data_IF_537084416076
#
_entry.id   IF_537084416076
#
_cell.length_a   1.000
_cell.length_b   1.000
_cell.length_c   1.000
_cell.angle_alpha   90.00
_cell.angle_beta   90.00
_cell.angle_gamma   90.00
#
_symmetry.space_group_name_H-M   'P 1'
#
loop_
_entity.id
_entity.type
_entity.pdbx_description
1 polymer ?
#
# COMPACT_ATOMS: atom_id res chain seq x y z
N UNK A 1 24.24 -0.52 -5.11
CA UNK A 1 23.74 0.52 -5.86
C UNK A 1 22.86 -0.50 -6.85
N UNK A 2 21.42 -0.55 -6.89
CA UNK A 2 20.49 -1.69 -7.33
C UNK A 2 20.36 -1.47 -9.07
N UNK A 3 21.01 -2.92 -9.42
CA UNK A 3 20.87 -2.68 -10.87
C UNK A 3 20.29 -3.83 -11.61
N UNK A 4 20.36 -4.59 -12.77
CA UNK A 4 19.62 -5.72 -13.34
C UNK A 4 20.10 -7.00 -12.23
N UNK A 5 21.40 -7.13 -12.20
CA UNK A 5 22.25 -8.34 -11.18
C UNK A 5 20.87 -8.37 -10.08
N UNK A 6 20.78 -7.29 -9.55
CA UNK A 6 20.11 -7.33 -8.11
C UNK A 6 18.36 -7.48 -8.24
N UNK A 7 17.85 -7.79 -9.26
CA UNK A 7 16.78 -7.61 -9.98
C UNK A 7 16.59 -9.59 -10.31
N UNK A 8 17.48 -9.79 -11.07
CA UNK A 8 17.85 -11.04 -11.25
C UNK A 8 17.77 -12.03 -9.94
N UNK A 9 18.80 -11.41 -9.54
CA UNK A 9 18.58 -12.57 -8.13
C UNK A 9 17.34 -12.44 -7.07
N UNK A 10 17.17 -11.19 -7.14
CA UNK A 10 15.63 -11.31 -6.46
C UNK A 10 14.63 -12.04 -7.08
N UNK A 11 14.71 -12.38 -8.42
CA UNK A 11 13.57 -13.11 -9.34
C UNK A 11 13.96 -14.56 -9.24
N UNK A 12 15.15 -14.90 -8.76
CA UNK A 12 15.90 -16.59 -8.44
C UNK A 12 16.48 -16.40 -10.28
N UNK A 13 16.85 -15.60 -11.20
CA UNK A 13 17.31 -15.58 -12.69
C UNK A 13 18.45 -16.06 -12.62
N UNK A 14 19.06 -17.23 -12.86
CA UNK A 14 20.63 -17.79 -13.06
C UNK A 14 21.16 -16.87 -14.18
N UNK A 15 22.45 -16.30 -14.06
CA UNK A 15 23.58 -15.92 -15.50
C UNK A 15 22.95 -16.85 -16.57
N UNK A 16 22.45 -16.25 -17.25
CA UNK A 16 23.00 -16.54 -18.95
C UNK A 16 21.54 -17.16 -19.33
N UNK A 17 20.39 -17.02 -18.21
CA UNK A 17 19.27 -17.48 -18.33
C UNK A 17 18.00 -16.98 -19.94
N UNK A 18 17.68 -17.73 -20.67
CA UNK A 18 16.60 -17.17 -21.95
C UNK A 18 15.82 -15.76 -21.23
N UNK A 19 16.09 -14.67 -21.99
CA UNK A 19 15.57 -13.21 -21.78
C UNK A 19 13.70 -13.42 -21.61
N UNK A 20 13.31 -14.00 -22.54
CA UNK A 20 11.79 -14.85 -22.23
C UNK A 20 10.97 -15.16 -21.15
N UNK A 21 12.36 -16.41 -20.32
CA UNK A 21 12.07 -17.32 -19.45
C UNK A 21 12.21 -15.88 -18.11
N UNK A 22 13.41 -14.83 -18.22
CA UNK A 22 13.27 -14.42 -17.57
C UNK A 22 12.18 -13.38 -17.14
N UNK A 23 11.59 -12.65 -18.10
CA UNK A 23 10.50 -11.70 -18.36
C UNK A 23 9.16 -12.20 -17.94
N UNK A 24 9.21 -13.66 -18.21
CA UNK A 24 7.62 -14.70 -17.46
C UNK A 24 7.57 -14.53 -16.40
N UNK A 25 9.20 -14.95 -15.31
CA UNK A 25 9.20 -14.98 -13.95
C UNK A 25 9.24 -13.56 -13.26
N UNK A 26 9.83 -12.34 -14.21
CA UNK A 26 9.64 -10.99 -13.69
C UNK A 26 7.91 -10.25 -13.70
N UNK A 27 6.86 -10.93 -14.65
CA UNK A 27 5.82 -10.75 -15.10
C UNK A 27 5.04 -11.43 -13.27
N UNK A 28 5.22 -12.56 -13.75
CA UNK A 28 4.72 -12.90 -12.46
C UNK A 28 4.98 -12.74 -11.31
N UNK A 29 6.01 -11.96 -10.75
CA UNK A 29 6.29 -11.47 -9.26
C UNK A 29 6.32 -9.94 -9.51
N UNK A 30 5.64 -9.75 -10.18
CA UNK A 30 5.05 -8.04 -10.66
C UNK A 30 6.07 -7.33 -10.67
N UNK A 31 7.20 -7.47 -11.29
CA UNK A 31 8.52 -6.45 -11.65
C UNK A 31 8.85 -6.66 -13.01
N UNK A 32 7.94 -6.98 -14.25
CA UNK A 32 8.34 -6.89 -15.54
C UNK A 32 9.02 -5.82 -15.81
N UNK A 33 8.23 -4.42 -15.70
CA UNK A 33 8.56 -2.96 -15.79
C UNK A 33 9.45 -2.36 -15.14
N UNK A 34 10.22 -3.19 -13.43
CA UNK A 34 11.62 -2.90 -13.23
C UNK A 34 12.59 -3.28 -13.95
N UNK A 35 12.35 -4.84 -14.31
CA UNK A 35 12.99 -5.92 -14.91
C UNK A 35 13.07 -4.95 -16.74
N UNK A 36 12.30 -4.71 -17.03
CA UNK A 36 12.82 -3.94 -18.14
C UNK A 36 13.08 -2.92 -18.18
N UNK A 37 13.31 -2.29 -17.47
CA UNK A 37 13.84 -1.06 -17.31
C UNK A 37 14.98 -1.12 -17.06
N UNK A 38 15.52 -2.16 -16.01
CA UNK A 38 16.83 -2.15 -15.77
C UNK A 38 17.33 -2.69 -17.18
N UNK A 39 17.42 -3.78 -17.88
CA UNK A 39 17.41 -3.80 -19.21
C UNK A 39 18.13 -2.67 -20.01
N UNK A 40 17.00 -1.76 -20.16
CA UNK A 40 17.19 -0.50 -21.01
C UNK A 40 18.50 0.35 -20.35
N UNK A 41 18.31 0.27 -18.88
CA UNK A 41 19.54 1.09 -18.24
C UNK A 41 21.06 0.56 -18.17
N UNK A 42 20.84 -0.62 -18.73
CA UNK A 42 22.49 -1.03 -18.88
C UNK A 42 22.54 -1.52 -20.60
N UNK A 43 21.86 -0.73 -21.68
CA UNK A 43 22.04 -0.61 -22.72
C UNK A 43 21.64 -2.07 -23.56
N UNK A 44 21.02 -2.92 -23.04
CA UNK A 44 20.23 -4.40 -23.33
C UNK A 44 19.11 -4.26 -24.38
N UNK A 45 18.98 -4.81 -25.03
CA UNK A 45 18.29 -4.28 -26.28
C UNK A 45 16.70 -5.00 -25.74
N UNK A 46 15.91 -4.46 -25.92
CA UNK A 46 14.32 -4.72 -25.71
C UNK A 46 13.64 -4.65 -27.03
N UNK A 47 12.43 -5.13 -27.31
CA UNK A 47 11.73 -4.91 -28.41
C UNK A 47 10.53 -4.37 -28.54
N UNK A 48 10.62 -3.80 -29.69
CA UNK A 48 9.20 -2.32 -29.43
C UNK A 48 8.25 -2.91 -28.53
N UNK A 49 7.43 -3.51 -28.86
CA UNK A 49 6.22 -4.27 -27.92
C UNK A 49 6.71 -4.22 -26.43
N UNK A 50 7.74 -5.05 -25.89
CA UNK A 50 7.92 -4.63 -24.59
C UNK A 50 8.34 -2.96 -24.30
N UNK A 51 9.16 -1.98 -25.21
CA UNK A 51 8.81 -0.94 -25.10
C UNK A 51 7.90 -0.14 -24.94
N UNK A 52 6.98 -0.39 -25.72
CA UNK A 52 5.63 0.09 -25.80
C UNK A 52 5.01 -0.37 -24.37
N UNK A 53 4.99 -1.00 -24.40
CA UNK A 53 4.29 -1.76 -22.61
C UNK A 53 5.12 -0.74 -21.28
N UNK A 54 6.34 -0.73 -21.73
CA UNK A 54 7.18 0.16 -20.10
C UNK A 54 6.99 1.60 -20.57
N UNK A 55 7.02 2.13 -21.57
CA UNK A 55 6.27 3.60 -21.48
C UNK A 55 4.99 3.85 -21.17
N UNK A 56 4.43 2.99 -21.15
CA UNK A 56 2.44 2.97 -20.93
C UNK A 56 3.15 3.08 -19.54
N UNK A 57 3.85 1.99 -19.07
CA UNK A 57 3.39 2.14 -17.66
C UNK A 57 4.13 3.24 -16.90
N UNK A 58 4.77 3.51 -17.52
CA UNK A 58 5.65 5.03 -16.95
C UNK A 58 4.87 6.10 -16.69
N UNK A 59 3.85 6.31 -17.82
CA UNK A 59 2.79 7.69 -17.76
C UNK A 59 1.91 7.14 -16.68
N UNK A 60 1.57 6.00 -16.87
CA UNK A 60 0.57 5.09 -15.68
C UNK A 60 1.16 5.54 -14.13
N UNK A 61 2.16 5.33 -14.09
CA UNK A 61 3.13 5.90 -12.86
C UNK A 61 3.37 7.00 -12.54
N UNK A 62 3.58 7.89 -13.55
CA UNK A 62 3.71 9.57 -13.42
C UNK A 62 2.29 10.12 -12.84
N UNK A 63 1.14 9.82 -13.80
CA UNK A 63 -0.57 9.76 -13.79
C UNK A 63 -0.82 9.94 -12.02
N UNK A 64 0.08 8.26 -11.59
CA UNK A 64 -0.70 8.12 -9.66
C UNK A 64 0.31 9.10 -9.22
N UNK A 65 1.50 9.48 -9.34
CA UNK A 65 2.64 10.55 -8.46
C UNK A 65 2.07 11.44 -8.36
N UNK A 66 1.80 12.15 -9.77
CA UNK A 66 1.22 13.61 -9.83
C UNK A 66 -0.25 13.53 -8.83
N UNK A 67 -1.42 12.96 -8.99
CA UNK A 67 -2.18 12.46 -8.22
C UNK A 67 -2.23 12.79 -6.71
N UNK A 68 -0.68 12.17 -6.37
CA UNK A 68 -0.24 11.63 -4.46
C UNK A 68 -0.19 13.32 -4.63
N UNK A 69 0.95 13.30 -5.40
CA UNK A 69 1.42 14.93 -4.72
C UNK A 69 0.37 15.95 -4.71
N UNK A 70 -0.31 16.08 -5.81
CA UNK A 70 -1.30 17.28 -5.81
C UNK A 70 -2.36 16.86 -5.07
N UNK A 71 -2.68 15.75 -4.48
CA UNK A 71 -3.59 15.90 -3.05
C UNK A 71 -3.03 16.29 -1.66
N UNK A 72 -1.74 15.87 -1.87
CA UNK A 72 -0.87 15.91 -0.97
C UNK A 72 -0.38 18.11 -0.73
N UNK A 73 -0.19 18.33 -1.88
CA UNK A 73 -0.30 19.91 -1.56
C UNK A 73 -1.94 20.44 -1.70
N UNK A 74 -2.51 20.02 -2.08
CA UNK A 74 -4.21 20.39 -1.62
C UNK A 74 -5.13 20.53 -0.76
N UNK A 75 -4.64 19.54 0.48
CA UNK A 75 -5.67 18.91 1.33
C UNK A 75 -4.59 18.63 2.86
N UNK A 76 -3.46 18.40 2.19
CA UNK A 76 -2.43 17.98 3.99
C UNK A 76 -2.53 16.90 3.83
N UNK A 77 -2.71 15.78 2.75
CA UNK A 77 -2.66 14.06 2.81
C UNK A 77 -1.11 13.81 3.00
N UNK A 78 -0.70 13.05 3.55
CA UNK A 78 0.65 12.44 3.23
C UNK A 78 0.75 10.69 2.47
N UNK A 79 1.62 11.13 1.44
CA UNK A 79 2.09 10.07 1.02
C UNK A 79 3.17 9.40 1.69
N UNK A 80 2.20 7.81 1.82
CA UNK A 80 3.40 6.74 2.57
C UNK A 80 4.31 6.08 1.47
N UNK A 81 4.00 5.89 0.32
CA UNK A 81 4.87 4.86 -0.50
C UNK A 81 5.02 6.20 -1.66
N UNK A 82 4.56 4.82 -2.72
CA UNK A 82 4.65 4.99 -4.15
C UNK A 82 5.80 5.88 -4.30
N UNK A 83 5.56 7.17 -5.03
CA UNK A 83 6.63 7.99 -5.12
C UNK A 83 7.80 8.13 -4.12
N UNK A 84 7.64 8.16 -2.95
CA UNK A 84 8.79 8.38 -1.68
C UNK A 84 9.68 7.51 -1.90
N UNK A 85 9.22 5.93 -2.39
CA UNK A 85 10.12 4.91 -2.55
C UNK A 85 10.94 5.32 -3.81
N UNK A 86 9.73 5.51 -4.86
CA UNK A 86 10.58 5.86 -6.39
C UNK A 86 11.87 7.08 -6.57
N UNK A 87 11.45 8.00 -5.26
CA UNK A 87 12.76 8.74 -5.51
C UNK A 87 13.87 8.03 -5.34
N UNK A 88 14.01 7.17 -4.60
CA UNK A 88 15.44 6.56 -4.24
C UNK A 88 15.63 5.08 -5.14
N UNK A 89 14.95 5.31 -6.29
CA UNK A 89 15.66 4.07 -7.19
C UNK A 89 16.51 4.75 -8.00
N UNK A 90 17.21 4.20 -8.54
CA UNK A 90 18.37 4.46 -9.32
C UNK A 90 18.03 5.41 -11.07
N UNK A 91 18.61 6.31 -11.27
CA UNK A 91 17.92 6.90 -12.88
C UNK A 91 17.98 5.86 -13.67
N UNK A 92 16.75 5.85 -14.88
CA UNK A 92 15.97 4.99 -15.33
C UNK A 92 15.51 3.67 -15.02
N UNK A 93 15.30 3.45 -13.95
CA UNK A 93 14.58 2.11 -13.43
C UNK A 93 13.39 2.65 -12.41
N UNK A 94 12.18 1.90 -13.25
CA UNK A 94 10.94 2.42 -12.72
C UNK A 94 10.25 1.45 -11.71
N UNK A 95 10.29 1.86 -10.55
CA UNK A 95 9.52 1.33 -9.54
C UNK A 95 8.32 1.79 -10.05
N UNK A 96 7.30 -0.04 -10.26
CA UNK A 96 6.07 0.29 -10.78
C UNK A 96 5.20 0.41 -9.77
N UNK A 97 4.10 1.18 -9.81
CA UNK A 97 2.96 1.54 -8.94
C UNK A 97 1.90 0.95 -9.52
N UNK A 98 1.05 0.52 -9.02
CA UNK A 98 -0.57 -0.02 -9.59
C UNK A 98 -2.01 1.47 -8.43
N UNK A 99 -1.42 1.98 -7.45
CA UNK A 99 -1.83 2.61 -6.71
C UNK A 99 -1.02 3.79 -5.97
N UNK A 100 -1.67 4.77 -5.83
CA UNK A 100 -0.98 5.92 -4.35
C UNK A 100 -1.80 5.58 -3.18
N UNK A 101 -0.69 5.25 -2.43
CA UNK A 101 -1.00 5.41 -0.57
C UNK A 101 -1.50 6.97 0.02
N UNK A 102 -2.08 6.81 0.50
CA UNK A 102 -2.23 8.57 1.20
C UNK A 102 -2.94 8.71 2.56
N UNK A 103 -2.58 9.03 3.81
CA UNK A 103 -2.94 9.14 4.96
C UNK A 103 -3.21 11.04 5.16
N UNK A 104 -4.64 10.80 5.27
CA UNK A 104 -5.58 11.76 5.75
C UNK A 104 -5.45 12.39 7.04
N UNK A 105 -5.11 13.53 7.57
CA UNK A 105 -5.45 13.62 9.27
C UNK A 105 -6.40 13.93 10.06
N UNK A 106 -7.30 13.32 9.00
CA UNK A 106 -9.01 13.23 9.74
C UNK A 106 -9.87 12.77 8.66
N UNK A 107 -10.96 12.67 8.67
CA UNK A 107 -12.26 12.34 8.33
C UNK A 107 -12.58 14.04 6.97
N UNK A 108 -12.72 14.98 7.40
CA UNK A 108 -12.72 15.56 6.21
C UNK A 108 -11.77 16.16 5.17
N UNK A 109 -10.46 15.96 5.38
CA UNK A 109 -9.61 15.57 4.90
C UNK A 109 -9.21 14.43 4.02
N UNK A 110 -9.58 13.45 4.23
CA UNK A 110 -9.71 12.24 3.94
C UNK A 110 -10.92 12.16 2.34
N UNK A 111 -12.33 12.99 3.01
CA UNK A 111 -13.23 13.28 1.70
C UNK A 111 -12.82 13.95 1.08
N UNK A 112 -12.19 15.30 1.45
CA UNK A 112 -12.10 16.26 0.36
C UNK A 112 -10.91 15.43 -0.55
N UNK A 113 -9.86 15.16 -0.16
CA UNK A 113 -9.24 13.91 -0.95
C UNK A 113 -9.78 13.30 -2.00
N UNK A 114 -10.96 12.53 -1.63
CA UNK A 114 -11.92 11.48 -2.20
C UNK A 114 -12.68 12.13 -3.55
N UNK A 115 -13.19 13.44 -3.13
CA UNK A 115 -14.37 13.88 -3.94
C UNK A 115 -13.49 14.61 -4.82
N UNK A 116 -12.00 15.28 -4.70
CA UNK A 116 -10.99 15.48 -5.69
C UNK A 116 -10.60 14.87 -6.90
N UNK A 117 -10.37 13.57 -6.28
CA UNK A 117 -9.88 12.30 -7.38
C UNK A 117 -11.38 12.02 -8.09
N UNK A 118 -12.35 12.02 -7.56
CA UNK A 118 -13.56 11.62 -8.31
C UNK A 118 -13.91 12.85 -9.43
N UNK A 119 -13.74 14.10 -9.01
CA UNK A 119 -13.61 15.41 -9.86
C UNK A 119 -12.93 15.14 -11.03
N UNK A 120 -11.37 15.04 -10.70
CA UNK A 120 -10.80 14.83 -11.63
C UNK A 120 -9.94 14.15 -12.19
N UNK A 121 -10.36 12.87 -12.09
CA UNK A 121 -10.32 11.51 -12.52
C UNK A 121 -11.58 11.17 -13.20
N UNK A 122 -12.63 11.35 -12.58
CA UNK A 122 -13.81 10.38 -13.03
C UNK A 122 -13.20 9.04 -11.56
N UNK A 123 -12.33 9.20 -10.79
CA UNK A 123 -12.22 8.14 -10.03
C UNK A 123 -13.97 7.77 -9.09
N UNK A 124 -14.03 6.07 -8.78
CA UNK A 124 -15.33 5.58 -8.31
C UNK A 124 -14.86 5.25 -7.17
N UNK A 125 -15.33 4.88 -6.23
CA UNK A 125 -14.98 4.14 -4.95
C UNK A 125 -15.42 2.37 -5.26
N UNK A 126 -14.09 1.72 -4.74
CA UNK A 126 -14.53 0.59 -4.48
C UNK A 126 -15.11 0.09 -3.27
N UNK A 127 -14.79 0.77 -2.54
CA UNK A 127 -15.17 0.60 -0.95
C UNK A 127 -14.61 1.66 0.20
N UNK A 128 -15.38 1.79 0.83
CA UNK A 128 -15.44 2.37 2.24
C UNK A 128 -15.71 1.54 3.37
N UNK A 129 -13.96 1.43 3.44
CA UNK A 129 -13.73 0.25 4.82
C UNK A 129 -13.72 1.40 6.13
N UNK A 130 -14.41 0.71 7.57
CA UNK A 130 -13.96 1.24 8.83
C UNK A 130 -13.52 0.07 10.01
N UNK A 131 -12.23 0.96 10.12
CA UNK A 131 -11.44 0.25 11.30
C UNK A 131 -12.41 0.47 12.74
N UNK A 132 -13.12 0.18 13.26
CA UNK A 132 -13.43 0.63 14.35
C UNK A 132 -13.20 -0.36 15.68
N UNK A 133 -12.55 0.95 16.43
CA UNK A 133 -12.10 0.49 18.00
C UNK A 133 -13.30 1.19 18.91
N UNK A 134 -12.68 1.00 20.32
CA UNK A 134 -13.58 1.58 21.50
C UNK A 134 -13.58 3.02 21.42
N UNK A 135 -12.36 3.69 20.82
CA UNK A 135 -12.06 4.95 21.24
C UNK A 135 -12.34 5.94 19.40
N UNK A 136 -12.18 4.95 18.70
CA UNK A 136 -11.77 5.26 17.29
C UNK A 136 -12.58 5.25 16.38
N UNK A 137 -13.18 5.52 15.34
CA UNK A 137 -13.33 4.92 13.74
C UNK A 137 -12.22 5.79 13.07
N UNK A 138 -11.65 4.91 11.89
CA UNK A 138 -10.62 4.65 10.90
C UNK A 138 -10.97 4.65 9.40
N UNK A 139 -11.18 5.60 8.73
CA UNK A 139 -11.57 5.32 7.62
C UNK A 139 -10.46 4.92 6.20
N UNK A 140 -10.98 3.74 5.45
CA UNK A 140 -10.06 3.56 4.13
C UNK A 140 -10.88 3.30 2.85
N UNK A 141 -10.53 4.39 2.40
CA UNK A 141 -11.52 4.73 1.08
C UNK A 141 -10.33 3.81 -0.16
N UNK A 142 -10.89 2.93 -0.63
CA UNK A 142 -10.05 2.33 -2.39
C UNK A 142 -11.08 3.21 -3.52
N UNK A 143 -10.55 4.06 -4.08
CA UNK A 143 -10.28 4.28 -5.40
C UNK A 143 -10.05 3.90 -6.72
N UNK A 144 -11.03 3.86 -7.40
CA UNK A 144 -10.13 3.42 -8.91
C UNK A 144 -10.84 4.27 -10.47
N UNK A 145 -9.65 4.68 -11.36
CA UNK A 145 -10.15 5.47 -12.20
C UNK A 145 -9.35 4.48 -13.39
N UNK A 146 -9.72 4.23 -14.42
CA UNK A 146 -9.72 3.88 -15.94
C UNK A 146 -8.36 4.10 -15.90
N UNK A 147 -7.17 3.34 -16.56
CA UNK A 147 -6.14 3.55 -17.31
C UNK A 147 -6.12 3.92 -18.98
N UNK A 148 -4.83 4.67 -19.07
CA UNK A 148 -5.06 5.28 -20.55
C UNK A 148 -5.37 4.30 -21.44
N UNK A 149 -5.44 2.87 -21.20
CA UNK A 149 -5.21 1.99 -22.50
C UNK A 149 -6.20 0.99 -21.43
N UNK A 150 -7.80 1.03 -20.74
CA UNK A 150 -8.52 0.08 -20.37
C UNK A 150 -8.28 -0.88 -20.59
N UNK A 151 -8.23 -1.46 -22.05
CA UNK A 151 -8.41 -3.08 -22.22
C UNK A 151 -6.95 -3.98 -22.13
N UNK A 152 -5.85 -3.05 -21.76
CA UNK A 152 -4.63 -3.47 -21.76
C UNK A 152 -3.58 -3.55 -20.97
N UNK A 153 -4.09 -2.80 -19.51
CA UNK A 153 -3.99 -1.78 -18.39
C UNK A 153 -4.91 -2.10 -17.36
N UNK A 154 -4.20 -2.56 -16.27
CA UNK A 154 -5.35 -2.20 -15.11
C UNK A 154 -5.70 -0.94 -14.56
N UNK A 155 -7.22 -0.67 -13.87
CA UNK A 155 -7.30 0.45 -13.44
C UNK A 155 -6.24 1.25 -12.43
N UNK A 156 -6.15 2.49 -13.03
CA UNK A 156 -4.94 3.03 -11.44
C UNK A 156 -6.17 3.56 -9.87
N UNK A 157 -5.51 3.79 -8.95
CA UNK A 157 -5.83 3.47 -7.59
C UNK A 157 -5.67 4.54 -6.85
N UNK A 158 -6.37 4.70 -6.00
CA UNK A 158 -5.79 5.49 -4.78
C UNK A 158 -6.06 4.65 -3.29
N UNK A 159 -5.64 4.78 -2.29
CA UNK A 159 -5.95 3.79 -1.01
C UNK A 159 -6.05 5.00 -0.11
N UNK A 160 -6.96 5.78 0.21
CA UNK A 160 -6.91 7.10 1.24
C UNK A 160 -6.97 6.86 2.61
N UNK A 161 -6.26 6.59 3.68
CA UNK A 161 -7.29 6.46 5.06
C UNK A 161 -7.10 7.53 6.42
N UNK A 162 -7.25 7.16 7.49
CA UNK A 162 -7.51 8.54 8.43
C UNK A 162 -6.69 7.53 9.09
N UNK A 163 -5.78 6.72 9.28
CA UNK A 163 -4.45 5.91 9.82
C UNK A 163 -3.53 5.63 8.85
N UNK A 164 -2.12 5.25 9.33
CA UNK A 164 -0.46 5.43 8.36
C UNK A 164 -0.41 3.67 8.86
N UNK A 165 -1.41 3.01 9.56
CA UNK A 165 -1.38 1.10 9.51
C UNK A 165 -2.67 0.79 10.09
N UNK A 166 -3.29 0.16 9.39
CA UNK A 166 -4.19 -0.62 9.56
C UNK A 166 -4.01 -1.68 10.76
N UNK A 167 -3.02 -2.68 10.66
CA UNK A 167 -3.01 -3.85 11.32
C UNK A 167 -3.50 -4.67 10.87
N UNK A 168 -3.66 -6.08 11.26
CA UNK A 168 -4.08 -7.27 10.52
C UNK A 168 -5.46 -7.90 11.05
N UNK A 169 -5.98 -6.92 11.67
CA UNK A 169 -7.37 -6.67 12.65
C UNK A 169 -7.45 -8.14 13.73
N UNK A 170 -6.79 -8.86 14.06
CA UNK A 170 -6.38 -10.40 14.68
C UNK A 170 -5.56 -9.86 15.98
N UNK A 171 -4.63 -9.05 15.74
CA UNK A 171 -3.66 -9.12 17.12
C UNK A 171 -3.08 -7.85 17.08
N UNK A 172 -3.07 -6.83 15.64
CA UNK A 172 -2.47 -5.76 15.52
C UNK A 172 -3.06 -5.09 15.63
N UNK A 173 -3.06 -3.10 16.46
CA UNK A 173 -3.98 -2.48 16.41
C UNK A 173 -3.78 -1.51 14.88
N UNK A 174 -4.52 -0.90 15.09
CA UNK A 174 -4.45 0.41 13.91
C UNK A 174 -3.62 1.61 14.73
N UNK A 175 -2.69 1.59 14.06
CA UNK A 175 -1.87 3.06 14.11
C UNK A 175 -2.11 4.41 13.18
N UNK A 176 -2.45 5.34 14.16
CA UNK A 176 -2.69 6.53 13.17
C UNK A 176 -1.66 7.36 12.84
N UNK A 177 -0.75 7.82 13.71
CA UNK A 177 -0.01 8.65 13.60
C UNK A 177 1.14 8.12 12.44
N UNK A 178 1.17 9.11 10.96
CA UNK A 178 1.87 8.81 10.57
C UNK A 178 3.87 8.73 11.11
N UNK A 179 4.61 8.47 10.66
CA UNK A 179 6.44 8.66 11.06
C UNK A 179 6.41 9.92 10.46
N UNK A 180 7.26 10.87 11.31
CA UNK A 180 7.76 12.09 10.73
C UNK A 180 8.88 11.66 9.69
N UNK A 181 9.94 10.90 9.47
CA UNK A 181 10.74 10.65 8.70
C UNK A 181 9.62 9.90 7.89
N UNK A 182 9.93 10.36 6.25
CA UNK A 182 9.18 9.76 5.52
C UNK A 182 10.19 8.29 4.75
N UNK A 183 11.18 8.09 4.79
CA UNK A 183 12.08 7.04 4.52
C UNK A 183 11.57 6.04 5.81
N UNK A 184 11.42 5.91 6.63
CA UNK A 184 11.20 5.28 8.12
C UNK A 184 9.60 4.66 8.14
N UNK A 185 8.69 5.69 7.23
CA UNK A 185 7.24 5.29 7.05
C UNK A 185 7.32 4.73 5.91
N UNK A 186 7.97 4.78 4.52
CA UNK A 186 7.91 4.01 3.49
C UNK A 186 8.43 2.22 3.63
N UNK A 187 9.64 2.03 4.90
CA UNK A 187 9.49 0.87 5.16
C UNK A 187 8.83 0.38 5.71
N UNK A 188 8.53 1.22 7.12
CA UNK A 188 7.03 0.44 7.81
C UNK A 188 5.49 -0.12 6.96
N UNK A 189 5.59 1.25 6.19
CA UNK A 189 4.37 1.03 5.06
C UNK A 189 4.85 -0.44 4.29
N UNK A 190 6.03 -0.67 3.76
CA UNK A 190 6.41 -1.83 2.90
C UNK A 190 6.36 -3.42 4.01
N UNK A 191 7.13 -3.44 5.39
CA UNK A 191 6.56 -4.28 6.22
C UNK A 191 5.65 -4.48 6.79
N UNK A 192 4.35 -3.86 6.38
CA UNK A 192 2.48 -4.14 7.00
C UNK A 192 2.17 -4.61 5.64
N UNK A 193 3.03 -4.82 4.35
CA UNK A 193 2.26 -5.67 3.57
C UNK A 193 2.24 -7.19 3.57
N UNK A 194 3.09 -7.62 4.79
CA UNK A 194 2.78 -9.06 5.29
C UNK A 194 1.29 -9.49 5.65
N UNK A 195 0.87 -8.04 6.31
CA UNK A 195 -0.34 -8.59 7.03
C UNK A 195 -1.67 -8.99 5.80
N UNK A 196 -1.61 -8.14 4.59
CA UNK A 196 -2.36 -8.62 3.41
C UNK A 196 -1.54 -9.61 2.38
N UNK A 197 -0.50 -10.16 2.71
CA UNK A 197 -0.05 -10.84 1.63
C UNK A 197 1.40 -11.14 2.23
N UNK A 198 2.23 -13.01 1.54
CA UNK A 198 3.45 -12.75 1.91
C UNK A 198 4.54 -11.81 0.97
N UNK A 199 5.75 -11.20 1.33
CA UNK A 199 6.68 -10.55 0.69
C UNK A 199 6.95 -11.03 -0.76
N UNK A 200 6.88 -10.26 -1.53
CA UNK A 200 6.77 -10.17 -3.12
C UNK A 200 8.47 -9.79 -3.23
N UNK A 201 8.95 -10.20 -4.48
CA UNK A 201 9.81 -9.62 -4.87
C UNK A 201 10.72 -8.08 -4.99
N UNK A 202 9.45 -7.31 -5.14
CA UNK A 202 8.95 -6.01 -5.20
C UNK A 202 9.60 -5.68 -3.58
N UNK A 203 8.65 -5.95 -2.54
CA UNK A 203 9.00 -5.31 -1.35
C UNK A 203 9.93 -5.69 -0.94
N UNK A 204 10.78 -6.87 -1.57
CA UNK A 204 12.29 -6.98 -1.11
C UNK A 204 13.27 -5.80 -1.93
N UNK A 205 13.25 -5.45 -3.14
CA UNK A 205 13.77 -4.53 -3.92
C UNK A 205 13.61 -3.33 -3.05
N UNK A 206 12.73 -2.71 -2.75
CA UNK A 206 11.70 -1.79 -1.90
C UNK A 206 12.93 -1.32 -0.37
N UNK A 207 13.02 -3.11 -0.01
CA UNK A 207 13.84 -2.51 1.09
C UNK A 207 15.06 -2.26 1.14
N UNK A 208 15.94 -3.31 -0.51
CA UNK A 208 17.15 -2.86 -0.61
C UNK A 208 17.52 -1.23 -0.80
N UNK A 209 16.45 -0.52 -1.51
CA UNK A 209 16.71 0.53 -1.91
C UNK A 209 16.74 1.29 -1.07
N UNK A 210 15.78 1.28 0.06
CA UNK A 210 15.25 2.21 1.37
C UNK A 210 16.54 1.93 2.66
N UNK A 211 17.21 0.48 2.36
CA UNK A 211 18.52 -0.12 3.42
C UNK A 211 19.89 1.10 3.13
N UNK A 212 20.06 1.06 1.81
CA UNK A 212 20.94 1.99 1.42
C UNK A 212 21.02 3.57 1.67
N UNK A 213 19.61 4.18 1.81
CA UNK A 213 19.03 5.45 1.88
C UNK A 213 19.63 5.64 3.73
N UNK A 214 18.65 4.74 4.17
CA UNK A 214 18.84 4.45 5.43
C UNK A 214 20.06 4.67 6.24
N UNK A 215 21.15 3.85 5.83
CA UNK A 215 22.07 3.09 5.79
C UNK A 215 22.91 4.59 6.21
N UNK A 216 23.05 5.35 5.26
CA UNK A 216 23.57 6.59 4.54
C UNK A 216 23.16 7.81 5.67
N UNK A 217 21.87 7.69 5.75
CA UNK A 217 21.24 9.16 6.75
C UNK A 217 21.36 8.56 8.50
N UNK A 218 21.61 7.69 8.71
CA UNK A 218 21.68 7.38 10.31
C UNK A 218 22.72 6.61 10.63
N UNK A 219 23.07 6.23 10.11
CA UNK A 219 25.00 5.68 10.09
C UNK A 219 24.26 4.34 11.46
N UNK A 220 24.98 4.65 12.56
CA UNK A 220 25.27 3.43 13.59
C UNK A 220 23.28 3.51 14.38
N UNK A 221 23.05 5.18 14.36
CA UNK A 221 21.68 5.32 15.06
C UNK A 221 20.84 4.53 14.03
N UNK A 222 20.86 4.16 12.92
CA UNK A 222 19.78 3.02 12.86
C UNK A 222 19.31 1.70 13.49
N UNK A 223 20.70 1.15 13.65
CA UNK A 223 20.17 0.19 15.20
C UNK A 223 19.79 0.71 16.29
N UNK A 224 19.27 1.61 16.79
CA UNK A 224 18.72 2.34 17.87
C UNK A 224 17.22 2.70 16.91
N UNK A 225 17.16 3.41 15.97
CA UNK A 225 15.85 4.40 15.22
C UNK A 225 14.77 2.81 15.35
N UNK A 226 15.88 2.54 14.16
CA UNK A 226 14.45 1.06 13.64
C UNK A 226 13.83 0.18 14.73
N UNK A 227 14.59 -0.62 15.44
CA UNK A 227 14.20 -1.26 16.20
C UNK A 227 12.99 -0.69 17.53
N UNK A 228 13.35 0.16 17.86
CA UNK A 228 12.45 1.35 18.44
C UNK A 228 11.38 1.42 17.79
N UNK A 229 11.34 2.48 16.41
CA UNK A 229 9.86 2.53 15.96
C UNK A 229 9.27 1.23 15.79
N UNK A 230 10.12 0.19 15.08
CA UNK A 230 9.42 -1.32 14.88
C UNK A 230 8.00 -1.43 15.94
N UNK A 231 8.99 -1.62 17.52
CA UNK A 231 8.47 -2.03 18.82
C UNK A 231 7.00 -0.74 18.71
N UNK A 232 7.34 0.50 18.52
CA UNK A 232 6.03 1.56 19.00
C UNK A 232 4.98 0.84 17.86
N UNK A 233 5.21 0.52 16.45
CA UNK A 233 4.48 0.27 15.25
C UNK A 233 3.86 -0.97 15.53
N UNK A 234 4.17 -1.67 16.42
CA UNK A 234 4.01 -3.20 17.01
C UNK A 234 4.37 -4.19 15.56
N UNK A 235 5.53 -3.70 14.41
CA UNK A 235 6.00 -4.79 13.05
C UNK A 235 7.32 -5.09 13.03
N UNK A 236 8.01 -5.25 14.76
CA UNK A 236 9.00 -5.78 14.96
C UNK A 236 9.43 -7.16 14.16
N UNK A 237 7.70 -8.11 14.11
CA UNK A 237 8.20 -9.45 13.66
C UNK A 237 8.18 -9.78 12.00
N UNK A 238 6.92 -8.22 11.34
CA UNK A 238 6.97 -8.20 9.74
C UNK A 238 8.35 -7.57 9.45
N UNK A 239 9.16 -6.57 9.53
CA UNK A 239 9.96 -6.30 9.25
C UNK A 239 11.37 -6.85 9.79
N UNK A 240 11.35 -7.84 10.81
CA UNK A 240 12.81 -8.78 10.67
C UNK A 240 12.64 -9.95 9.81
N UNK A 241 11.42 -10.49 9.28
CA UNK A 241 10.84 -11.29 8.49
C UNK A 241 11.57 -10.69 6.57
N UNK A 242 10.65 -9.33 6.69
CA UNK A 242 11.18 -8.60 5.32
C UNK A 242 12.75 -8.55 5.74
N UNK A 243 13.63 -7.99 6.80
CA UNK A 243 15.02 -8.17 6.33
C UNK A 243 15.95 -9.52 5.97
N UNK A 244 15.33 -10.52 6.79
CA UNK A 244 16.10 -11.88 6.92
C UNK A 244 15.39 -12.26 5.32
N UNK A 245 14.24 -11.96 4.99
CA UNK A 245 13.82 -12.70 3.65
C UNK A 245 14.91 -11.90 2.44
N UNK A 246 14.81 -10.75 2.57
CA UNK A 246 16.09 -9.68 1.47
C UNK A 246 17.58 -10.19 1.92
N UNK A 247 17.96 -10.73 2.52
CA UNK A 247 19.53 -11.01 2.99
C UNK A 247 19.66 -12.04 2.57
N UNK A 248 18.55 -13.13 2.48
CA UNK A 248 18.65 -14.42 1.55
C UNK A 248 18.66 -14.76 0.06
N UNK A 249 18.53 -13.49 -0.76
CA UNK A 249 19.15 -13.19 -1.94
C UNK A 249 20.28 -11.85 -1.99
N UNK A 250 20.26 -11.28 -1.63
CA UNK A 250 21.25 -9.66 -1.50
C UNK A 250 21.93 -9.22 -0.41
N UNK A 251 23.47 -9.04 -0.26
CA UNK A 251 23.58 -8.46 0.31
C UNK A 251 23.06 -6.92 1.04
N UNK A 252 22.91 -6.81 2.02
CA UNK A 252 22.56 -5.28 2.82
C UNK A 252 23.47 -4.94 3.08
N UNK A 253 23.25 -3.61 3.68
CA UNK A 253 24.73 -2.91 4.22
C UNK A 253 24.62 -3.21 5.60
N UNK A 254 25.94 -3.48 6.23
CA UNK A 254 26.52 -4.43 7.63
C UNK A 254 25.31 -4.11 8.59
N UNK A 255 25.23 -2.95 8.76
CA UNK A 255 23.96 -2.50 9.99
C UNK A 255 22.89 -3.24 10.40
N UNK A 256 22.13 -3.60 9.14
CA UNK A 256 20.75 -4.13 8.84
C UNK A 256 20.89 -5.71 9.26
N UNK A 257 22.20 -6.23 9.88
CA UNK A 257 22.37 -7.89 10.22
C UNK A 257 22.35 -7.38 11.96
N UNK A 258 22.90 -6.11 12.30
CA UNK A 258 22.62 -5.71 13.91
C UNK A 258 21.04 -5.30 14.10
N UNK A 259 20.30 -4.88 13.45
CA UNK A 259 19.19 -4.27 13.27
C UNK A 259 18.65 -5.63 13.71
N UNK A 260 18.54 -6.35 12.72
CA UNK A 260 17.86 -7.94 13.03
C UNK A 260 18.08 -8.43 13.90
N UNK A 261 19.27 -8.53 14.37
CA UNK A 261 19.41 -8.78 15.66
C UNK A 261 18.81 -8.22 17.00
N UNK A 262 18.87 -6.87 17.00
CA UNK A 262 17.99 -6.38 18.00
C UNK A 262 16.29 -6.32 17.67
N UNK A 263 15.61 -6.56 16.48
CA UNK A 263 14.56 -6.92 16.11
C UNK A 263 13.95 -8.61 16.65
N UNK A 264 15.19 -9.16 17.34
CA UNK A 264 14.80 -10.75 17.61
C UNK A 264 13.50 -10.75 18.66
N UNK A 265 14.09 -10.20 19.90
CA UNK A 265 13.62 -9.93 21.01
C UNK A 265 12.37 -9.29 21.10
N UNK A 266 12.52 -8.59 20.58
CA UNK A 266 10.91 -7.62 20.21
C UNK A 266 9.92 -8.12 19.46
N UNK A 267 10.25 -9.21 18.41
CA UNK A 267 9.55 -9.64 17.66
C UNK A 267 8.99 -10.58 18.70
N UNK A 268 9.36 -11.36 19.12
CA UNK A 268 9.06 -12.57 20.38
C UNK A 268 8.15 -11.98 21.03
N UNK A 269 8.26 -10.65 21.83
CA UNK A 269 7.33 -10.16 22.86
C UNK A 269 6.20 -9.75 22.11
N UNK A 270 6.35 -8.92 20.78
CA UNK A 270 5.69 -8.33 20.10
C UNK A 270 4.17 -9.94 19.49
N UNK A 271 5.07 -10.91 19.19
CA UNK A 271 3.99 -12.15 19.16
C UNK A 271 3.12 -12.65 20.19
N UNK A 272 3.77 -13.30 21.70
CA UNK A 272 3.21 -12.67 22.64
C UNK A 272 2.05 -11.86 22.69
N UNK A 273 2.33 -10.58 22.82
CA UNK A 273 1.56 -9.52 23.29
C UNK A 273 0.02 -9.76 22.40
N UNK A 274 0.22 -10.18 20.67
CA UNK A 274 -0.51 -10.24 19.72
C UNK A 274 -1.45 -11.53 20.45
N UNK A 275 -0.77 -12.66 21.14
CA UNK A 275 -1.90 -13.81 21.37
C UNK A 275 -3.02 -13.80 22.29
N UNK A 276 -3.06 -12.26 23.71
CA UNK A 276 -3.40 -11.93 24.56
C UNK A 276 -4.35 -10.16 24.73
N UNK A 277 -3.92 -9.66 23.08
CA UNK A 277 -4.35 -8.35 23.10
C UNK A 277 -5.99 -8.31 22.96
N UNK A 278 -6.87 -7.24 22.94
CA UNK A 278 -8.26 -8.06 23.46
C UNK A 278 -8.70 -6.42 22.62
N UNK A 279 -8.00 -5.28 22.47
CA UNK A 279 -8.26 -4.32 21.98
C UNK A 279 -8.11 -4.23 20.41
N UNK A 280 -9.02 -5.03 19.50
CA UNK A 280 -8.41 -5.22 17.78
C UNK A 280 -9.58 -4.58 17.34
N UNK A 281 -9.23 -3.62 16.11
CA UNK A 281 -10.25 -2.89 15.85
C UNK A 281 -11.40 -3.70 15.12
N UNK A 282 -12.50 -3.75 15.10
CA UNK A 282 -13.69 -4.18 14.10
C UNK A 282 -13.39 -3.98 13.04
N UNK A 283 -13.14 -4.37 11.67
CA UNK A 283 -12.92 -4.56 10.26
C UNK A 283 -14.40 -4.32 9.54
N UNK A 284 -14.86 -3.24 9.27
CA UNK A 284 -16.27 -3.38 8.62
C UNK A 284 -16.21 -2.75 7.21
N UNK A 285 -16.89 -3.89 6.32
CA UNK A 285 -16.37 -3.52 4.76
C UNK A 285 -17.91 -2.48 4.37
N UNK A 286 -17.62 -1.51 3.42
CA UNK A 286 -18.63 -0.55 2.94
C UNK A 286 -18.82 -0.86 2.08
N UNK A 287 -19.65 -1.95 0.99
CA UNK A 287 -19.82 -2.06 -0.41
C UNK A 287 -20.57 -0.65 -1.17
N UNK A 288 -20.44 0.44 -1.92
CA UNK A 288 -21.31 1.14 -2.76
C UNK A 288 -22.24 0.44 -2.78
N UNK A 289 -23.60 1.43 -2.71
CA UNK A 289 -25.09 0.83 -3.37
C UNK A 289 -24.76 1.65 -4.35
N UNK A 290 -25.59 1.04 -5.82
CA UNK A 290 -26.12 1.59 -7.10
C UNK A 290 -27.27 2.52 -6.79
N UNK A 291 -27.28 3.51 -7.47
CA UNK A 291 -28.31 4.68 -7.37
C UNK A 291 -28.82 5.23 -6.27
N UNK A 292 -27.73 4.85 -5.26
CA UNK A 292 -28.46 5.59 -3.83
C UNK A 292 -27.46 7.18 -4.09
N UNK A 293 -28.82 8.16 -4.33
CA UNK A 293 -27.94 9.54 -4.49
C UNK A 293 -28.13 10.42 -3.21
N UNK A 294 -28.47 9.59 -1.98
CA UNK A 294 -28.03 10.23 -1.01
C UNK A 294 -26.68 10.80 -0.56
N UNK A 295 -26.28 11.61 0.47
CA UNK A 295 -25.12 12.16 0.54
C UNK A 295 -24.89 12.95 2.05
N UNK A 296 -24.01 12.60 2.92
CA UNK A 296 -23.20 13.50 3.91
C UNK A 296 -22.25 14.09 3.64
N UNK A 297 -22.08 15.42 4.68
CA UNK A 297 -20.86 15.91 4.48
C UNK A 297 -19.83 15.02 5.27
N UNK A 298 -20.22 14.15 5.97
CA UNK A 298 -19.31 13.39 7.10
C UNK A 298 -20.09 12.16 7.05
N UNK A 299 -19.21 10.70 7.20
CA UNK A 299 -19.95 9.44 7.73
C UNK A 299 -20.78 9.61 8.81
N UNK A 300 -21.98 9.01 7.98
CA UNK A 300 -23.37 8.53 8.95
C UNK A 300 -23.59 7.29 9.08
N UNK A 301 -23.45 6.83 10.11
CA UNK A 301 -24.29 4.92 10.43
C UNK A 301 -25.86 5.32 10.61
N UNK A 302 -26.53 4.66 9.45
CA UNK A 302 -27.73 4.11 9.65
C UNK A 302 -28.48 2.56 9.43
N UNK A 303 -28.84 2.28 11.10
CA UNK A 303 -29.59 0.94 11.13
C UNK A 303 -30.19 0.81 9.70
N UNK A 304 -30.82 0.06 9.28
CA UNK A 304 -31.82 -0.47 8.53
C UNK A 304 -32.33 -2.26 9.36
N UNK A 305 -33.07 -3.25 9.20
CA UNK A 305 -33.39 -4.45 9.25
C UNK A 305 -32.68 -5.41 9.62
N UNK A 306 -31.67 -5.51 8.13
CA UNK A 306 -30.94 -6.59 7.80
C UNK A 306 -29.50 -6.21 8.14
N UNK A 307 -28.78 -4.96 8.70
CA UNK A 307 -27.82 -4.13 9.04
C UNK A 307 -27.83 -2.58 9.13
N UNK A 308 -26.89 -2.50 8.30
CA UNK A 308 -26.31 -0.39 8.72
C UNK A 308 -25.58 -0.29 7.10
N UNK A 309 -26.50 0.93 7.30
CA UNK A 309 -25.86 1.69 6.01
C UNK A 309 -24.61 2.83 6.15
N UNK A 310 -23.92 2.95 5.58
CA UNK A 310 -22.97 4.04 5.66
C UNK A 310 -23.08 5.36 4.65
N UNK A 311 -23.48 6.89 5.18
CA UNK A 311 -24.03 8.02 4.46
C UNK A 311 -22.93 8.45 3.70
N UNK A 312 -22.31 8.49 2.99
CA UNK A 312 -20.84 8.99 2.69
C UNK A 312 -20.83 10.53 2.15
N UNK A 313 -20.22 11.51 1.43
CA UNK A 313 -19.95 12.04 0.47
C UNK A 313 -19.68 11.71 -0.66
N UNK A 314 -19.82 10.57 -0.94
CA UNK A 314 -19.63 9.56 -2.30
C UNK A 314 -20.90 9.06 -2.15
N UNK A 315 -22.07 8.87 -1.85
CA UNK A 315 -23.19 8.05 -1.36
C UNK A 315 -23.31 7.03 -0.65
N UNK A 316 -24.29 5.86 -0.58
CA UNK A 316 -24.73 5.30 0.50
C UNK A 316 -24.03 3.90 0.23
N UNK A 317 -23.30 3.28 1.21
CA UNK A 317 -22.79 1.85 1.14
C UNK A 317 -23.15 0.76 2.47
N UNK A 318 -23.35 -0.26 1.74
CA UNK A 318 -23.85 -1.30 2.77
C UNK A 318 -22.75 -1.64 3.64
N UNK A 319 -22.75 -1.40 5.08
CA UNK A 319 -21.29 -1.63 5.98
C UNK A 319 -22.01 -3.55 6.50
N UNK A 320 -20.96 -4.03 6.27
CA UNK A 320 -20.74 -5.82 6.41
C UNK A 320 -19.48 -6.21 7.50
N UNK A 321 -19.58 -7.32 7.92
CA UNK A 321 -18.32 -7.43 9.25
C UNK A 321 -17.72 -8.92 7.90
N UNK A 322 -18.24 -8.83 6.60
CA UNK A 322 -17.70 -10.29 5.95
C UNK A 322 -16.98 -9.57 4.53
N UNK A 323 -16.55 -9.80 3.53
CA UNK A 323 -16.02 -9.21 2.42
C UNK A 323 -16.98 -10.19 0.79
N UNK A 324 -18.09 -10.70 1.47
CA UNK A 324 -19.00 -11.68 0.83
C UNK A 324 -20.22 -10.87 1.38
N UNK A 325 -21.67 -10.34 -0.07
CA UNK A 325 -22.57 -10.14 1.04
C UNK A 325 -23.13 -11.23 0.43
N UNK A 326 -24.38 -11.65 1.01
CA UNK A 326 -25.61 -12.58 0.91
C UNK A 326 -26.48 -11.40 -0.40
N UNK A 327 -26.77 -11.88 -1.51
CA UNK A 327 -27.90 -11.23 -2.69
C UNK A 327 -28.88 -10.76 -1.87
N UNK A 328 -29.68 -11.38 -1.02
CA UNK A 328 -30.85 -10.71 -0.31
C UNK A 328 -30.81 -9.62 0.62
N UNK A 329 -29.63 -9.80 1.17
CA UNK A 329 -29.04 -8.79 1.97
C UNK A 329 -28.45 -7.02 1.17
N UNK A 330 -28.04 -7.33 0.26
CA UNK A 330 -27.51 -6.19 -0.85
C UNK A 330 -28.90 -6.01 -1.06
N UNK A 331 -30.05 -6.61 -1.93
CA UNK A 331 -31.18 -5.83 -2.40
C UNK A 331 -31.89 -5.13 -1.21
N UNK A 332 -32.08 -5.65 0.39
CA UNK A 332 -32.78 -5.07 1.05
C UNK A 332 -32.00 -3.81 1.39
N UNK A 333 -30.59 -3.51 1.86
CA UNK A 333 -30.33 -2.80 1.81
C UNK A 333 -30.45 -1.21 0.51
N UNK A 334 -30.54 -1.86 -0.59
CA UNK A 334 -30.64 -1.11 -1.84
C UNK A 334 -32.37 -0.25 -1.59
N UNK A 335 -33.21 -1.14 -1.18
CA UNK A 335 -34.71 -0.87 -0.72
C UNK A 335 -34.48 0.35 0.25
N UNK A 336 -33.86 0.01 1.37
CA UNK A 336 -33.54 0.77 2.89
C UNK A 336 -33.04 1.83 2.07
N UNK A 337 -31.75 1.87 1.73
CA UNK A 337 -31.40 3.30 0.87
C UNK A 337 -31.79 4.05 -0.24
N UNK A 338 -32.92 3.42 -1.17
CA UNK A 338 -34.24 4.06 -1.10
C UNK A 338 -34.98 5.21 -0.77
N UNK A 339 -35.01 4.86 0.59
CA UNK A 339 -36.37 5.48 1.27
C UNK A 339 -35.57 6.86 2.51
N UNK A 340 -33.99 6.82 2.55
CA UNK A 340 -33.33 7.66 2.82
C UNK A 340 -33.86 8.77 2.14
#
# INVERSE_FOLDING_TARGET
MVDLTIVDSLLGVPPGYASWRAAHIARRAGLLPTWLSSMVAQDRPIGPVAREYLERVRRSVAILHAAGEKLSAAHGASVIKGPRIAAHYPAGLLRQSGDTDLVASDEATLWACVLDLSASHGAVPQGVNLLQSANAVHLVVAMKWPAEEPLLDKPLGADISTCAFSGDTRGVPVRAPVPADDDLCSLFAVAEERFQRPFRAKDLLDLVVLADVLHRRFGDRLTEVVPRLAADLCLAPELRQLIKKTAGWVDLPPAWADVAARLRPLAQEEKARRSTRRDIPRLRFGFPLANASRTAPELRIQPFDRGELAITPLGVCLLVDAPTIPEETYVAAMEAARRL
#
